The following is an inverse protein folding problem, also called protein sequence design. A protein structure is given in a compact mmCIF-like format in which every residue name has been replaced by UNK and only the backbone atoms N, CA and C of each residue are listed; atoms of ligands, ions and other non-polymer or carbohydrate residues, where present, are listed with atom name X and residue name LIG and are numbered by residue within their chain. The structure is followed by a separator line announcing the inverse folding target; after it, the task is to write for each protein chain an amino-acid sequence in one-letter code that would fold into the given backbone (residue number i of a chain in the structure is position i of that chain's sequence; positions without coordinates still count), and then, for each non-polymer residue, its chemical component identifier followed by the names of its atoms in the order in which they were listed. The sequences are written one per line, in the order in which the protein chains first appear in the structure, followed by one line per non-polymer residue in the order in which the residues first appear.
data_IF_188165544040
#
_entry.id   IF_188165544040
#
_cell.length_a   1.000
_cell.length_b   1.000
_cell.length_c   1.000
_cell.angle_alpha   90.00
_cell.angle_beta   90.00
_cell.angle_gamma   90.00
#
_symmetry.space_group_name_H-M   'P 1'
#
loop_
_entity.id
_entity.type
_entity.pdbx_description
1 polymer ?
#
# COMPACT_ATOMS: atom_id res chain seq x y z
N UNK A 1 -20.58 12.32 -22.04
CA UNK A 1 -19.11 12.04 -22.24
C UNK A 1 -17.92 12.50 -21.74
N UNK A 2 -18.25 11.95 -19.98
CA UNK A 2 -17.63 12.91 -18.77
C UNK A 2 -16.45 11.81 -17.97
N UNK A 3 -15.30 12.58 -18.47
CA UNK A 3 -14.15 12.21 -17.99
C UNK A 3 -13.95 11.08 -17.29
N UNK A 4 -13.39 9.90 -17.96
CA UNK A 4 -12.49 9.04 -16.85
C UNK A 4 -11.11 9.74 -16.72
N UNK A 5 -11.23 10.28 -15.20
CA UNK A 5 -10.15 10.62 -14.27
C UNK A 5 -9.87 9.23 -13.64
N UNK A 6 -8.95 8.72 -14.36
CA UNK A 6 -7.64 7.80 -13.98
C UNK A 6 -7.21 7.92 -12.57
N UNK A 7 -8.58 7.50 -12.13
CA UNK A 7 -7.38 6.82 -10.88
C UNK A 7 -6.61 5.94 -10.87
N UNK A 8 -5.80 6.31 -10.45
CA UNK A 8 -4.45 5.18 -10.48
C UNK A 8 -4.73 4.66 -8.90
N UNK A 9 -5.90 4.62 -8.23
CA UNK A 9 -6.06 4.04 -6.83
C UNK A 9 -6.21 2.53 -7.02
N UNK A 10 -6.09 1.61 -5.77
CA UNK A 10 -5.75 0.54 -5.96
C UNK A 10 -7.76 0.51 -6.08
N UNK A 11 -7.86 -0.34 -7.14
CA UNK A 11 -9.50 -0.86 -6.80
C UNK A 11 -9.52 -1.90 -5.83
N UNK A 12 -10.50 -1.94 -5.52
CA UNK A 12 -10.91 -2.12 -3.98
C UNK A 12 -10.30 -3.42 -4.23
N UNK A 13 -9.85 -3.51 -2.43
CA UNK A 13 -8.99 -4.97 -1.81
C UNK A 13 -9.63 -6.17 -1.75
N UNK A 14 -10.17 -7.44 -2.65
CA UNK A 14 -10.90 -8.52 -2.38
C UNK A 14 -10.01 -9.38 -1.35
N UNK A 15 -8.55 -9.52 -1.37
CA UNK A 15 -8.20 -10.26 -0.51
C UNK A 15 -6.48 -9.64 0.47
N UNK A 16 -6.51 -9.75 1.55
CA UNK A 16 -5.33 -9.65 1.61
C UNK A 16 -4.44 -10.43 3.07
N UNK A 17 -3.58 -11.37 2.61
CA UNK A 17 -2.79 -12.73 2.90
C UNK A 17 -0.91 -12.06 3.55
N UNK A 18 -1.18 -12.32 4.72
CA UNK A 18 0.40 -12.42 5.45
C UNK A 18 1.26 -13.30 5.15
N UNK A 19 2.56 -13.29 4.60
CA UNK A 19 2.92 -14.06 4.24
C UNK A 19 4.63 -14.10 5.49
N UNK A 20 4.69 -15.23 5.16
CA UNK A 20 6.12 -14.97 6.18
C UNK A 20 6.97 -16.43 5.43
N UNK A 21 8.16 -15.72 4.87
CA UNK A 21 9.16 -17.27 4.19
C UNK A 21 10.44 -16.61 4.52
N UNK A 22 11.78 -17.71 3.82
CA UNK A 22 12.99 -17.15 4.31
C UNK A 22 13.80 -15.86 3.92
N UNK A 23 13.03 -15.03 3.14
CA UNK A 23 13.21 -13.79 2.88
C UNK A 23 12.64 -12.89 3.93
N UNK A 24 11.48 -13.38 4.84
CA UNK A 24 11.12 -12.14 6.30
C UNK A 24 9.18 -12.57 5.98
N UNK A 25 9.14 -11.04 6.35
CA UNK A 25 7.35 -10.91 6.78
C UNK A 25 6.89 -10.45 5.21
N UNK A 26 5.71 -10.34 4.56
CA UNK A 26 5.66 -9.54 3.98
C UNK A 26 3.33 -9.78 3.36
N UNK A 27 2.80 -9.34 2.74
CA UNK A 27 1.71 -8.74 2.51
C UNK A 27 1.37 -8.86 1.34
N UNK A 28 0.77 -10.16 0.91
CA UNK A 28 -0.22 -10.05 -0.45
C UNK A 28 -1.41 -9.25 -0.82
N UNK A 29 -1.63 -8.45 -1.58
CA UNK A 29 -2.53 -7.83 -1.69
C UNK A 29 -3.81 -8.49 -3.47
N UNK A 30 -4.64 -8.92 -3.28
CA UNK A 30 -5.28 -9.11 -4.28
C UNK A 30 -6.11 -7.99 -4.79
N UNK A 31 -6.83 -7.14 -5.98
CA UNK A 31 -7.88 -6.07 -6.18
C UNK A 31 -9.04 -6.80 -7.01
N UNK A 32 -9.79 -5.83 -6.95
CA UNK A 32 -11.21 -6.47 -7.51
C UNK A 32 -10.98 -6.69 -8.93
N UNK A 33 -9.94 -5.73 -9.47
CA UNK A 33 -8.98 -5.94 -10.71
C UNK A 33 -8.26 -7.40 -11.39
N UNK A 34 -8.00 -8.32 -9.98
CA UNK A 34 -7.90 -9.35 -10.49
C UNK A 34 -5.97 -9.04 -10.42
N UNK A 35 -5.74 -8.17 -9.94
CA UNK A 35 -4.18 -7.68 -9.90
C UNK A 35 -3.30 -8.25 -8.17
N UNK A 36 -2.64 -8.91 -8.35
CA UNK A 36 -2.39 -9.32 -6.77
C UNK A 36 -0.69 -8.38 -7.11
N UNK A 37 -0.52 -7.65 -5.88
CA UNK A 37 1.22 -7.17 -5.29
C UNK A 37 1.00 -7.62 -4.01
N UNK A 38 2.86 -7.92 -4.26
CA UNK A 38 3.37 -8.35 -2.93
C UNK A 38 4.49 -7.14 -2.53
N UNK A 39 3.98 -6.96 -1.00
CA UNK A 39 4.97 -6.10 -0.22
C UNK A 39 5.45 -7.00 0.79
N UNK A 40 7.27 -6.26 1.30
CA UNK A 40 7.47 -6.92 1.68
C UNK A 40 8.01 -6.44 2.98
N UNK A 41 7.92 -6.95 4.34
CA UNK A 41 8.26 -5.58 5.82
C UNK A 41 9.92 -6.44 6.37
N UNK A 42 10.35 -5.66 7.22
CA UNK A 42 11.49 -6.13 8.02
C UNK A 42 11.23 -6.66 9.38
N UNK A 43 9.86 -6.48 9.75
CA UNK A 43 9.34 -7.33 10.95
C UNK A 43 8.03 -7.89 10.45
N UNK A 44 7.63 -8.65 11.86
CA UNK A 44 6.10 -9.40 11.95
C UNK A 44 5.44 -8.18 12.21
N UNK A 45 5.27 -7.19 13.38
CA UNK A 45 4.45 -6.22 13.65
C UNK A 45 4.39 -5.23 12.17
N UNK A 46 4.80 -5.15 11.84
CA UNK A 46 5.30 -3.94 10.31
C UNK A 46 4.54 -4.64 9.17
N UNK A 47 4.44 -6.19 8.48
CA UNK A 47 3.54 -6.35 7.84
C UNK A 47 2.17 -6.64 8.34
N UNK A 48 1.87 -7.03 9.89
CA UNK A 48 0.47 -7.03 10.48
C UNK A 48 0.01 -5.72 10.49
N UNK A 49 0.46 -4.47 10.77
CA UNK A 49 -0.41 -3.30 10.21
C UNK A 49 -0.64 -2.88 9.17
N UNK A 50 0.26 -3.60 8.14
CA UNK A 50 -0.06 -3.13 6.78
C UNK A 50 -0.72 -3.72 6.24
N UNK A 51 -0.92 -5.13 6.70
CA UNK A 51 -2.29 -6.20 6.14
C UNK A 51 -3.62 -5.43 6.90
N UNK A 52 -3.85 -5.04 7.90
CA UNK A 52 -4.83 -4.21 8.50
C UNK A 52 -4.92 -2.80 7.82
N UNK A 53 -3.98 -2.18 7.63
CA UNK A 53 -4.08 -0.57 6.58
C UNK A 53 -4.93 -1.45 5.03
N UNK A 54 -4.25 -2.56 4.43
CA UNK A 54 -5.06 -2.95 3.02
C UNK A 54 -6.19 -3.57 3.17
N UNK A 55 -6.92 -3.85 4.43
CA UNK A 55 -7.74 -4.58 4.62
C UNK A 55 -9.25 -3.51 4.52
N UNK A 56 -8.72 -2.41 5.16
CA UNK A 56 -8.99 -1.46 5.94
C UNK A 56 -9.68 -0.27 4.95
N UNK A 57 -8.66 -0.63 3.77
CA UNK A 57 -8.85 0.29 2.27
C UNK A 57 -8.26 1.89 2.78
N UNK A 58 -8.04 2.27 1.68
CA UNK A 58 -7.26 3.95 1.64
C UNK A 58 -8.69 5.14 1.88
N UNK A 59 -10.06 4.73 1.59
CA UNK A 59 -11.18 5.74 2.34
C UNK A 59 -10.85 5.58 3.96
N UNK A 60 -10.41 4.78 4.53
CA UNK A 60 -10.40 5.32 5.67
C UNK A 60 -9.11 6.07 6.23
N UNK A 61 -8.13 6.03 5.38
CA UNK A 61 -6.64 7.01 5.31
C UNK A 61 -7.09 8.13 5.66
N UNK A 62 -6.15 9.31 6.13
CA UNK A 62 -6.29 11.11 6.19
C UNK A 62 -5.91 10.83 4.32
N UNK A 63 -6.22 11.76 3.37
CA UNK A 63 -5.84 11.87 2.46
C UNK A 63 -4.12 12.98 2.68
N UNK A 64 -3.27 11.43 2.03
CA UNK A 64 -1.75 12.16 1.96
C UNK A 64 -1.74 13.48 1.47
N UNK A 65 -0.95 14.17 2.23
CA UNK A 65 -0.93 15.68 1.68
C UNK A 65 0.26 15.45 1.39
N UNK A 66 0.89 15.42 -0.11
CA UNK A 66 1.65 15.75 -0.85
C UNK A 66 2.47 17.07 -0.13
N UNK A 67 3.03 17.07 0.75
CA UNK A 67 4.08 18.01 1.27
C UNK A 67 5.04 17.95 0.46
N UNK A 68 5.14 18.76 0.03
CA UNK A 68 6.83 18.45 -1.20
C UNK A 68 7.96 18.57 -0.28
N UNK A 69 8.45 17.24 0.29
CA UNK A 69 9.89 17.21 0.84
C UNK A 69 10.90 18.36 0.36
N UNK A 70 11.04 19.53 0.57
CA UNK A 70 12.08 19.86 0.02
C UNK A 70 13.45 19.33 0.26
N UNK A 71 13.76 18.27 -0.27
CA UNK A 71 15.08 17.62 0.04
C UNK A 71 16.22 19.26 0.60
N UNK A 72 16.79 19.80 1.14
CA UNK A 72 17.92 19.90 1.63
C UNK A 72 19.26 19.16 1.47
N UNK A 73 19.88 19.47 0.51
CA UNK A 73 20.83 19.09 0.21
C UNK A 73 21.99 20.10 1.03
N UNK A 74 22.11 18.86 2.36
CA UNK A 74 23.07 19.73 3.68
C UNK A 74 24.17 19.58 2.50
N UNK A 75 25.28 20.96 2.35
CA UNK A 75 26.45 20.83 1.84
C UNK A 75 27.56 20.27 2.38
N UNK A 76 28.72 20.27 1.69
CA UNK A 76 29.62 19.51 1.67
C UNK A 76 30.61 20.62 2.93
#
# INVERSE_FOLDING_TARGET
MDAQGEAGGMGGVLRVELLHDRRGWGVEVETWAGAVRRYRYGSEAQARFFAAVFEMGPRMLPPVSTGRRKRTRRAA
#
